data_IF_476079312128
#
_entry.id   IF_476079312128
#
_cell.length_a   1.000
_cell.length_b   1.000
_cell.length_c   1.000
_cell.angle_alpha   90.00
_cell.angle_beta   90.00
_cell.angle_gamma   90.00
#
_symmetry.space_group_name_H-M   'P 1'
#
loop_
_entity.id
_entity.type
_entity.pdbx_description
1 polymer ?
#
# COMPACT_ATOMS: atom_id res chain seq x y z
N UNK A 1 1.09 -25.06 -8.45
CA UNK A 1 0.54 -24.64 -9.69
C UNK A 1 0.40 -22.93 -9.17
N UNK A 2 1.01 -22.01 -9.49
CA UNK A 2 1.35 -20.57 -9.56
C UNK A 2 -0.02 -20.54 -10.53
N UNK A 3 -1.42 -19.79 -10.02
CA UNK A 3 -2.49 -19.66 -10.97
C UNK A 3 -2.35 -17.97 -11.74
N UNK A 4 -0.77 -18.05 -12.30
CA UNK A 4 -0.90 -17.02 -12.88
C UNK A 4 -0.93 -17.04 -14.63
N UNK A 5 -1.64 -16.42 -15.30
CA UNK A 5 -1.83 -15.98 -16.68
C UNK A 5 -0.24 -17.00 -17.54
N UNK A 6 -0.74 -18.05 -18.61
CA UNK A 6 -0.74 -18.71 -19.33
C UNK A 6 0.67 -17.76 -20.20
N UNK A 7 0.00 -16.62 -20.74
CA UNK A 7 0.39 -16.06 -21.60
C UNK A 7 1.55 -15.05 -21.63
N UNK A 8 2.65 -14.61 -22.21
CA UNK A 8 3.46 -13.71 -21.66
C UNK A 8 2.82 -11.81 -21.36
N UNK A 9 1.85 -11.83 -22.27
CA UNK A 9 0.74 -10.95 -22.34
C UNK A 9 -0.53 -10.89 -21.72
N UNK A 10 -1.44 -10.61 -20.84
CA UNK A 10 -3.04 -10.33 -20.52
C UNK A 10 -3.80 -9.20 -20.22
N UNK A 11 -4.47 -9.04 -20.60
CA UNK A 11 -5.46 -8.14 -20.28
C UNK A 11 -5.62 -7.72 -18.80
N UNK A 12 -5.56 -6.30 -18.36
CA UNK A 12 -5.83 -5.93 -17.22
C UNK A 12 -7.48 -5.89 -16.71
N UNK A 13 -7.59 -6.43 -15.33
CA UNK A 13 -9.01 -5.96 -15.17
C UNK A 13 -8.96 -4.75 -14.42
N UNK A 14 -10.06 -3.97 -14.14
CA UNK A 14 -10.22 -2.76 -13.56
C UNK A 14 -9.69 -2.55 -12.42
N UNK A 15 -9.86 -3.80 -11.43
CA UNK A 15 -8.75 -3.73 -10.10
C UNK A 15 -7.46 -3.75 -10.06
N UNK A 16 -6.87 -4.49 -11.24
CA UNK A 16 -5.89 -3.91 -11.58
C UNK A 16 -5.41 -2.79 -12.06
N UNK A 17 -6.10 -1.97 -12.75
CA UNK A 17 -5.95 -0.71 -13.29
C UNK A 17 -6.02 0.30 -11.65
N UNK A 18 -7.23 0.36 -10.95
CA UNK A 18 -7.08 1.14 -9.39
C UNK A 18 -5.88 0.44 -8.67
N UNK A 19 -5.16 -0.94 -8.40
CA UNK A 19 -4.03 -1.01 -7.72
C UNK A 19 -3.10 -0.07 -9.03
N UNK A 20 -2.31 -0.28 -9.93
CA UNK A 20 -1.95 0.42 -11.04
C UNK A 20 -1.76 2.23 -10.02
N UNK A 21 -3.01 2.79 -10.16
CA UNK A 21 -3.28 3.82 -9.76
C UNK A 21 -3.06 4.03 -8.87
N UNK A 22 -3.37 4.11 -7.50
CA UNK A 22 -2.48 3.70 -6.11
C UNK A 22 -1.38 4.04 -5.88
N UNK A 23 -0.64 2.89 -7.01
CA UNK A 23 0.96 3.02 -7.02
C UNK A 23 1.51 3.73 -7.76
N UNK A 24 0.79 4.40 -8.94
CA UNK A 24 1.71 5.53 -9.48
C UNK A 24 1.25 7.04 -8.55
N UNK A 25 0.64 7.06 -7.42
CA UNK A 25 0.08 8.27 -6.93
C UNK A 25 1.41 8.05 -6.06
N UNK A 26 1.08 7.18 -5.43
CA UNK A 26 1.97 6.60 -4.39
C UNK A 26 3.97 6.88 -4.44
N UNK A 27 4.15 6.26 -5.24
CA UNK A 27 5.74 6.62 -6.23
C UNK A 27 6.12 8.08 -6.29
N UNK A 28 4.83 9.15 -6.81
CA UNK A 28 4.68 10.35 -7.20
C UNK A 28 4.96 10.79 -5.96
N UNK A 29 4.59 10.72 -4.32
CA UNK A 29 4.29 11.49 -3.50
C UNK A 29 6.03 10.56 -2.64
N UNK A 30 6.01 9.25 -2.51
CA UNK A 30 7.02 8.75 -2.05
C UNK A 30 9.03 9.30 -2.48
N UNK A 31 8.93 9.65 -3.70
CA UNK A 31 10.35 9.64 -4.42
C UNK A 31 10.85 11.23 -4.01
N UNK A 32 9.94 12.20 -3.70
CA UNK A 32 10.03 13.20 -3.24
C UNK A 32 10.41 13.49 -1.66
N UNK A 33 10.15 12.61 -0.83
CA UNK A 33 9.63 12.39 0.35
C UNK A 33 11.42 11.95 1.14
N UNK A 34 11.61 10.87 0.06
CA UNK A 34 12.68 10.04 0.64
C UNK A 34 14.06 10.87 0.17
N UNK A 35 14.24 11.37 -1.05
CA UNK A 35 15.53 12.36 -1.84
C UNK A 35 15.64 13.49 -0.82
N UNK A 36 14.44 13.99 -0.76
CA UNK A 36 15.07 15.32 0.22
C UNK A 36 15.30 14.55 1.71
N UNK A 37 15.14 13.57 2.22
CA UNK A 37 15.89 12.88 3.64
C UNK A 37 16.64 12.06 3.59
N UNK A 38 17.19 11.38 2.48
CA UNK A 38 18.04 10.85 2.10
C UNK A 38 19.41 11.47 1.41
N UNK A 39 20.48 11.12 1.84
CA UNK A 39 21.69 11.96 0.90
C UNK A 39 21.98 10.61 -0.03
N UNK A 40 21.91 10.51 -0.84
CA UNK A 40 22.66 9.03 -1.68
C UNK A 40 21.91 8.15 -2.50
N UNK A 41 21.39 7.90 -1.95
CA UNK A 41 20.62 6.14 -2.92
C UNK A 41 19.02 6.37 -2.36
N UNK A 42 17.87 6.02 -3.24
CA UNK A 42 17.01 5.82 -2.97
C UNK A 42 16.47 4.10 -3.99
N UNK A 43 15.70 2.99 -2.96
CA UNK A 43 15.84 1.69 -4.38
C UNK A 43 13.86 1.59 -4.18
N UNK A 44 13.52 1.25 -5.56
CA UNK A 44 12.04 0.67 -5.49
C UNK A 44 12.49 -0.74 -6.40
N UNK A 45 11.63 -1.35 -5.47
CA UNK A 45 11.63 -2.94 -5.92
C UNK A 45 10.69 -3.47 -6.40
N UNK A 46 10.29 -3.82 -7.84
CA UNK A 46 8.78 -4.75 -7.43
C UNK A 46 9.20 -6.12 -8.50
N UNK A 47 8.75 -6.76 -7.36
CA UNK A 47 9.18 -8.31 -6.66
C UNK A 47 8.54 -9.42 -7.77
N UNK A 48 7.40 -8.86 -8.62
CA UNK A 48 6.75 -9.45 -9.40
C UNK A 48 6.28 -8.71 -11.25
N UNK A 49 7.64 -8.03 -11.35
CA UNK A 49 7.49 -6.81 -12.56
C UNK A 49 6.62 -7.58 -13.73
N UNK A 50 6.14 -8.81 -14.27
CA UNK A 50 5.40 -9.16 -15.35
C UNK A 50 6.81 -8.16 -16.83
N UNK A 51 5.45 -8.27 -17.49
CA UNK A 51 5.90 -7.82 -18.92
C UNK A 51 5.93 -6.23 -19.00
N UNK A 52 5.30 -5.62 -18.45
CA UNK A 52 5.12 -4.42 -17.75
C UNK A 52 3.77 -3.28 -18.87
N UNK A 53 3.35 -4.02 -19.34
CA UNK A 53 2.26 -3.73 -20.15
C UNK A 53 1.16 -4.83 -20.45
N UNK A 54 -0.14 -4.37 -20.58
CA UNK A 54 -0.94 -5.01 -20.93
C UNK A 54 -0.96 -5.93 -22.32
N UNK A 55 -1.62 -6.58 -23.14
CA UNK A 55 -1.82 -7.52 -24.49
C UNK A 55 -2.85 -6.14 -25.00
N UNK A 56 -3.13 -4.98 -24.94
CA UNK A 56 -3.72 -4.45 -25.81
C UNK A 56 -3.00 -2.92 -25.95
N UNK A 57 -1.86 -3.25 -25.35
CA UNK A 57 -0.66 -1.76 -24.99
C UNK A 57 -1.43 -0.70 -24.96
N UNK A 58 -2.40 -0.52 -23.71
CA UNK A 58 -3.55 0.33 -23.14
C UNK A 58 -3.09 1.26 -21.81
N UNK A 59 -2.91 -0.10 -21.04
CA UNK A 59 -2.20 0.35 -19.75
C UNK A 59 -0.73 -0.17 -19.03
N UNK A 60 -0.02 1.04 -18.75
CA UNK A 60 1.08 0.41 -18.38
C UNK A 60 1.40 -0.79 -17.00
N UNK A 61 2.10 -1.82 -16.72
CA UNK A 61 2.07 -2.16 -15.82
C UNK A 61 3.09 -1.45 -14.84
N UNK A 62 3.36 -2.11 -13.77
CA UNK A 62 3.90 -1.35 -12.68
C UNK A 62 5.61 -1.05 -12.46
N UNK A 63 6.20 -1.54 -13.81
CA UNK A 63 7.61 -1.23 -13.94
C UNK A 63 7.86 0.22 -14.34
N UNK A 64 6.55 0.22 -15.90
CA UNK A 64 6.52 1.09 -16.42
C UNK A 64 5.93 2.27 -15.53
N UNK A 65 4.96 2.47 -14.78
CA UNK A 65 4.33 3.30 -13.80
C UNK A 65 5.46 3.98 -12.79
N UNK A 66 6.88 3.00 -12.45
CA UNK A 66 7.80 3.18 -11.49
C UNK A 66 8.71 4.55 -12.15
N UNK A 67 9.06 4.02 -13.43
CA UNK A 67 9.83 4.61 -14.47
C UNK A 67 8.59 5.58 -14.63
N UNK A 68 8.26 6.41 -15.32
CA UNK A 68 7.01 7.57 -15.65
C UNK A 68 7.11 8.30 -13.91
N UNK A 69 6.50 7.43 -13.28
CA UNK A 69 6.23 8.61 -12.08
C UNK A 69 7.14 9.28 -11.28
N UNK A 70 9.06 8.41 -11.89
CA UNK A 70 10.14 9.02 -11.52
C UNK A 70 10.56 9.85 -12.30
N UNK A 71 10.71 9.56 -13.54
CA UNK A 71 11.36 10.29 -14.51
C UNK A 71 11.02 11.57 -15.31
N UNK A 72 9.93 11.60 -14.69
CA UNK A 72 8.90 12.58 -15.44
C UNK A 72 8.28 13.58 -14.37
N UNK A 73 8.78 13.16 -12.90
CA UNK A 73 8.28 14.14 -11.83
C UNK A 73 8.24 15.68 -11.76
N UNK A 74 7.52 16.30 -11.91
CA UNK A 74 7.83 17.84 -11.47
C UNK A 74 8.87 18.69 -11.26
N UNK A 75 9.06 17.61 -9.67
CA UNK A 75 10.16 18.09 -9.09
C UNK A 75 11.83 17.22 -9.35
N UNK A 76 11.74 16.65 -10.83
CA UNK A 76 13.14 16.14 -10.82
C UNK A 76 14.08 16.58 -10.65
N UNK A 77 14.03 18.15 -10.88
CA UNK A 77 15.27 18.76 -11.24
C UNK A 77 15.99 18.55 -9.80
N UNK A 78 15.44 18.60 -8.99
CA UNK A 78 15.65 18.68 -7.39
C UNK A 78 16.29 17.32 -6.65
N UNK A 79 16.51 16.37 -7.55
CA UNK A 79 16.74 14.95 -7.69
C UNK A 79 18.16 14.98 -7.08
N UNK A 80 18.87 14.75 -6.22
CA UNK A 80 20.47 14.57 -5.99
C UNK A 80 20.79 13.37 -5.66
N UNK A 81 19.44 12.37 -5.33
CA UNK A 81 19.67 11.46 -4.75
C UNK A 81 20.05 9.89 -6.59
N UNK A 82 21.04 9.07 -6.43
CA UNK A 82 20.36 7.76 -7.10
C UNK A 82 19.20 7.39 -6.99
N UNK A 83 18.34 6.92 -7.82
CA UNK A 83 17.53 5.80 -7.77
C UNK A 83 17.65 4.90 -8.67
N UNK A 84 17.97 3.85 -7.90
CA UNK A 84 17.71 2.11 -8.31
C UNK A 84 16.57 1.88 -8.65
N UNK A 85 15.80 1.26 -9.91
CA UNK A 85 14.59 0.70 -9.85
C UNK A 85 15.10 -0.76 -10.54
N UNK A 86 14.36 -1.62 -9.53
CA UNK A 86 14.94 -3.04 -9.36
C UNK A 86 13.70 -4.47 -10.06
N UNK A 87 13.59 -4.70 -10.90
CA UNK A 87 12.57 -5.54 -11.57
C UNK A 87 12.64 -6.86 -11.57
N UNK A 88 11.99 -7.79 -10.89
CA UNK A 88 12.00 -8.93 -10.80
C UNK A 88 10.84 -9.88 -11.47
N UNK A 89 11.02 -10.73 -12.27
CA UNK A 89 10.56 -11.70 -12.85
C UNK A 89 11.10 -12.81 -12.92
N UNK A 90 10.21 -13.53 -12.57
CA UNK A 90 10.61 -15.02 -12.89
C UNK A 90 10.35 -15.50 -13.83
N UNK A 91 9.52 -15.18 -14.99
CA UNK A 91 9.37 -16.16 -16.40
C UNK A 91 10.26 -15.32 -17.61
N UNK A 92 11.11 -16.11 -17.99
CA UNK A 92 12.01 -15.70 -19.05
C UNK A 92 11.94 -14.87 -20.02
N UNK A 93 10.46 -15.06 -20.58
CA UNK A 93 9.96 -14.71 -21.55
C UNK A 93 9.30 -13.12 -20.76
N UNK A 94 9.44 -12.80 -19.96
CA UNK A 94 8.19 -11.81 -19.52
C UNK A 94 8.77 -10.89 -19.58
N UNK A 95 11.04 -11.52 -18.52
CA UNK A 95 11.27 -10.71 -18.58
C UNK A 95 12.04 -9.94 -19.49
N UNK A 96 12.56 -10.58 -20.41
CA UNK A 96 13.50 -10.42 -22.03
C UNK A 96 12.02 -9.26 -22.45
N UNK A 97 10.83 -9.67 -22.52
CA UNK A 97 9.73 -8.54 -23.22
C UNK A 97 10.12 -7.49 -22.54
N UNK A 98 10.10 -7.69 -21.30
CA UNK A 98 10.13 -6.05 -20.19
C UNK A 98 11.58 -5.34 -20.67
N UNK A 99 12.51 -6.00 -20.53
CA UNK A 99 13.86 -5.39 -20.93
C UNK A 99 13.84 -4.45 -22.06
N UNK A 100 13.85 -5.30 -23.21
CA UNK A 100 13.15 -4.76 -24.80
C UNK A 100 12.11 -3.53 -24.14
N UNK A 101 11.06 -3.82 -23.73
CA UNK A 101 10.44 -2.46 -23.92
C UNK A 101 10.79 -1.52 -22.78
N UNK A 102 11.49 -1.51 -22.46
CA UNK A 102 11.73 -0.61 -21.31
C UNK A 102 12.97 0.12 -22.23
N UNK A 103 14.15 -0.55 -23.04
CA UNK A 103 14.89 0.06 -23.67
C UNK A 103 14.59 0.84 -24.84
N UNK A 104 12.85 0.08 -25.55
CA UNK A 104 12.68 0.75 -26.24
C UNK A 104 11.73 2.54 -26.16
N UNK A 105 10.84 2.19 -24.86
CA UNK A 105 10.16 3.68 -24.67
C UNK A 105 11.01 4.73 -24.24
N UNK A 106 12.50 4.11 -23.01
CA UNK A 106 13.16 4.73 -22.32
C UNK A 106 14.60 4.93 -23.28
N UNK A 107 15.00 5.08 -24.38
CA UNK A 107 16.27 4.93 -25.06
C UNK A 107 17.50 5.88 -23.69
N UNK A 108 16.77 6.49 -23.60
CA UNK A 108 17.76 7.74 -22.49
C UNK A 108 17.33 7.82 -20.60
N UNK A 109 17.29 7.47 -20.19
CA UNK A 109 17.05 7.72 -18.67
C UNK A 109 17.81 8.91 -18.43
N UNK A 110 17.23 10.05 -17.16
CA UNK A 110 18.38 11.02 -16.83
C UNK A 110 19.43 10.05 -15.57
N UNK A 111 20.38 10.34 -15.56
CA UNK A 111 21.51 9.60 -14.90
C UNK A 111 21.19 9.38 -13.42
N UNK A 112 20.90 10.09 -12.93
CA UNK A 112 20.67 10.00 -11.57
C UNK A 112 19.42 8.26 -11.49
N UNK A 113 18.64 8.06 -12.58
CA UNK A 113 17.87 6.91 -12.48
C UNK A 113 18.71 5.30 -13.03
N UNK A 114 19.13 4.58 -12.61
CA UNK A 114 19.23 3.02 -13.14
C UNK A 114 17.92 2.22 -13.15
N UNK A 115 18.13 1.46 -13.63
CA UNK A 115 17.14 -0.27 -13.79
C UNK A 115 18.01 -1.25 -13.90
N UNK A 116 17.07 -2.51 -13.09
CA UNK A 116 17.90 -3.67 -13.89
C UNK A 116 16.42 -4.35 -13.77
N UNK A 117 16.24 -5.69 -14.76
CA UNK A 117 15.48 -6.50 -14.99
C UNK A 117 16.23 -8.06 -14.92
N UNK A 118 15.75 -8.28 -13.62
CA UNK A 118 16.44 -9.60 -12.99
C UNK A 118 15.20 -11.20 -13.51
N UNK A 119 15.94 -11.70 -14.37
CA UNK A 119 15.26 -13.13 -14.46
C UNK A 119 15.42 -14.04 -13.45
N UNK A 120 14.85 -14.28 -12.08
CA UNK A 120 14.58 -14.91 -10.87
C UNK A 120 13.21 -14.72 -9.89
N UNK A 121 13.39 -15.89 -9.21
CA UNK A 121 12.37 -15.67 -7.99
C UNK A 121 12.42 -14.67 -7.05
N UNK A 122 11.57 -13.51 -6.75
CA UNK A 122 11.78 -12.96 -5.80
C UNK A 122 11.96 -13.32 -4.34
N UNK A 123 11.81 -14.49 -3.62
CA UNK A 123 11.92 -14.32 -2.58
C UNK A 123 13.53 -15.00 -2.59
N UNK A 124 14.34 -15.43 -3.72
CA UNK A 124 15.55 -16.08 -4.05
C UNK A 124 16.49 -14.61 -3.72
N UNK A 125 16.04 -13.72 -5.34
CA UNK A 125 16.83 -12.33 -5.25
C UNK A 125 16.83 -11.88 -3.99
N UNK A 126 15.93 -11.68 -3.07
CA UNK A 126 15.70 -10.76 -1.87
C UNK A 126 16.43 -11.05 -0.88
N UNK A 127 16.24 -12.64 -0.43
CA UNK A 127 17.41 -13.39 0.21
C UNK A 127 18.80 -13.40 0.16
N UNK A 128 19.33 -13.38 -1.31
CA UNK A 128 20.44 -12.94 -1.28
C UNK A 128 21.08 -11.73 -1.39
N UNK A 129 20.13 -11.11 -1.45
CA UNK A 129 21.03 -9.30 -1.63
C UNK A 129 20.73 -9.23 -0.35
N UNK A 130 19.87 -10.07 0.96
CA UNK A 130 19.94 -9.55 2.31
C UNK A 130 20.84 -10.11 2.86
N UNK A 131 21.15 -11.70 2.18
CA UNK A 131 22.41 -12.04 2.97
C UNK A 131 23.56 -11.36 2.57
N UNK A 132 24.12 -11.04 1.43
CA UNK A 132 24.91 -9.97 1.15
C UNK A 132 25.52 -8.85 1.62
N UNK A 133 24.19 -7.73 2.15
CA UNK A 133 24.15 -6.89 3.15
C UNK A 133 24.89 -7.23 3.98
N UNK A 134 24.07 -8.47 5.15
CA UNK A 134 24.61 -8.84 6.22
C UNK A 134 26.09 -9.43 6.23
N UNK A 135 26.44 -10.07 5.41
CA UNK A 135 27.70 -10.59 5.58
C UNK A 135 28.99 -9.38 5.28
N UNK A 136 28.44 -8.36 4.41
CA UNK A 136 29.31 -7.22 4.52
C UNK A 136 29.00 -6.07 5.19
N UNK A 137 27.98 -6.30 6.57
CA UNK A 137 27.79 -5.24 7.87
C UNK A 137 27.30 -4.04 7.10
N UNK A 138 26.46 -4.24 5.85
CA UNK A 138 25.86 -3.05 4.90
C UNK A 138 24.52 -3.00 5.31
N UNK A 139 23.70 -1.73 5.47
CA UNK A 139 21.92 -2.07 5.02
C UNK A 139 21.78 -1.64 4.11
N UNK A 140 20.32 -1.56 3.39
CA UNK A 140 20.20 -1.60 2.46
C UNK A 140 19.75 0.23 2.57
N UNK A 141 19.46 0.53 1.01
CA UNK A 141 18.89 1.74 1.07
C UNK A 141 17.79 2.23 1.33
N UNK A 142 17.30 3.26 1.89
CA UNK A 142 15.26 3.77 1.69
C UNK A 142 15.19 3.01 0.58
N UNK A 143 14.04 1.91 0.98
CA UNK A 143 13.82 0.68 0.18
C UNK A 143 11.86 0.83 -0.06
N UNK A 144 11.17 1.37 -1.12
CA UNK A 144 10.07 0.90 -1.20
C UNK A 144 9.95 -0.45 -2.19
N UNK A 145 9.27 -1.50 -1.77
CA UNK A 145 9.32 -2.88 -1.90
C UNK A 145 7.66 -3.34 -2.59
N UNK A 146 7.62 -3.72 -3.29
CA UNK A 146 6.06 -3.92 -4.30
C UNK A 146 6.06 -4.84 -4.58
N UNK A 147 5.23 -5.74 -4.12
CA UNK A 147 4.81 -7.85 -3.58
C UNK A 147 3.77 -7.89 -4.29
N UNK A 148 3.57 -8.72 -5.76
CA UNK A 148 2.57 -8.42 -6.32
C UNK A 148 2.18 -10.30 -6.54
N UNK A 149 2.02 -11.07 -5.91
CA UNK A 149 2.60 -12.56 -6.68
C UNK A 149 1.04 -12.79 -7.07
N UNK A 150 0.52 -13.66 -7.92
CA UNK A 150 -0.78 -14.30 -8.86
C UNK A 150 -1.09 -14.71 -7.66
N UNK A 151 -0.57 -15.66 -6.62
CA UNK A 151 -1.08 -16.59 -5.72
C UNK A 151 -0.45 -16.17 -3.86
N UNK A 152 -0.36 -17.23 -3.04
CA UNK A 152 -0.26 -16.83 -1.98
C UNK A 152 1.50 -17.49 -1.68
N UNK A 153 1.71 -18.51 -2.67
CA UNK A 153 2.65 -19.36 -2.29
C UNK A 153 3.94 -18.54 -2.26
N UNK A 154 4.26 -17.92 -3.00
CA UNK A 154 5.27 -16.91 -3.24
C UNK A 154 5.26 -15.50 -2.20
N UNK A 155 4.66 -15.99 -1.05
CA UNK A 155 5.06 -15.03 -0.13
C UNK A 155 5.78 -15.99 1.49
N UNK A 156 6.54 -15.27 1.45
CA UNK A 156 7.39 -15.52 2.73
C UNK A 156 7.48 -14.38 4.02
N UNK A 157 6.66 -14.72 5.25
CA UNK A 157 6.79 -13.74 5.72
C UNK A 157 8.40 -13.73 6.68
N UNK A 158 8.94 -14.80 6.81
CA UNK A 158 10.40 -14.17 7.47
C UNK A 158 11.06 -13.13 7.06
N UNK A 159 11.37 -13.58 5.28
CA UNK A 159 11.98 -12.57 4.54
C UNK A 159 11.17 -11.33 4.37
N UNK A 160 10.17 -10.94 4.34
CA UNK A 160 9.49 -10.01 4.51
C UNK A 160 9.46 -8.78 5.86
N UNK A 161 9.91 -10.00 6.74
CA UNK A 161 10.21 -9.32 8.38
C UNK A 161 11.57 -8.88 7.91
N UNK A 162 12.70 -9.36 7.64
CA UNK A 162 13.85 -9.56 7.04
C UNK A 162 13.95 -8.07 6.44
N UNK A 163 13.37 -8.12 5.72
CA UNK A 163 13.53 -6.78 4.72
C UNK A 163 12.51 -5.52 5.66
N UNK A 164 11.52 -5.59 6.53
CA UNK A 164 11.08 -4.25 6.87
C UNK A 164 11.91 -3.93 8.04
N UNK A 165 13.41 -4.89 8.59
CA UNK A 165 14.65 -4.65 10.00
C UNK A 165 15.25 -3.98 9.17
N UNK A 166 14.89 -3.20 7.75
CA UNK A 166 16.13 -2.48 7.39
C UNK A 166 15.41 -1.13 7.11
N UNK A 167 16.73 -0.21 7.05
CA UNK A 167 15.64 1.13 7.37
C UNK A 167 15.51 2.08 6.73
N UNK A 168 13.94 2.48 7.23
CA UNK A 168 13.46 3.35 5.84
C UNK A 168 12.83 2.01 4.87
N UNK A 169 12.50 1.13 5.00
CA UNK A 169 11.91 -0.11 4.59
C UNK A 169 10.49 0.75 4.31
N UNK A 170 9.66 0.15 3.07
CA UNK A 170 8.54 -0.02 3.13
C UNK A 170 7.81 -1.20 2.41
N UNK A 171 6.64 -1.49 2.30
CA UNK A 171 6.53 -2.94 2.08
C UNK A 171 4.68 -2.39 1.34
N UNK A 172 4.76 -2.91 0.58
CA UNK A 172 3.40 -3.17 -0.55
C UNK A 172 2.80 -4.36 -1.03
N UNK A 173 2.23 -4.76 -0.26
CA UNK A 173 1.79 -6.05 -0.98
C UNK A 173 0.30 -6.80 -1.55
N UNK A 174 0.02 -7.47 -2.24
CA UNK A 174 -1.05 -8.10 -2.50
C UNK A 174 -1.14 -9.55 -1.81
N UNK A 175 -2.43 -9.25 -1.29
CA UNK A 175 -2.92 -10.70 -0.11
C UNK A 175 -4.29 -11.29 -0.82
N UNK A 176 -3.78 -11.97 -1.36
CA UNK A 176 -4.16 -12.91 -2.54
C UNK A 176 -5.63 -13.84 -1.55
N UNK A 177 -6.31 -12.79 -0.46
CA UNK A 177 -7.40 -13.46 0.45
C UNK A 177 -8.29 -14.38 -0.16
N UNK A 178 -9.16 -14.12 -1.57
CA UNK A 178 -10.42 -13.78 -1.89
C UNK A 178 -9.35 -15.67 -3.07
N UNK A 179 -8.35 -16.15 -3.31
CA UNK A 179 -7.69 -16.65 -3.40
C UNK A 179 -8.13 -18.31 -2.70
N UNK A 180 -7.32 -17.60 -1.52
CA UNK A 180 -7.31 -18.71 -0.46
C UNK A 180 -8.29 -18.95 0.17
N UNK A 181 -9.51 -18.39 0.14
CA UNK A 181 -10.60 -18.66 0.80
C UNK A 181 -11.44 -19.45 -0.41
N UNK A 182 -11.26 -19.41 -1.64
CA UNK A 182 -11.28 -20.41 -2.72
C UNK A 182 -11.13 -21.80 -2.25
N UNK A 183 -9.73 -21.73 -1.68
CA UNK A 183 -8.85 -23.25 -1.80
C UNK A 183 -8.74 -23.76 -0.37
N UNK A 184 -8.83 -23.39 0.79
CA UNK A 184 -8.64 -23.00 1.88
C UNK A 184 -9.16 -24.99 2.45
N UNK A 185 -10.33 -25.18 1.82
CA UNK A 185 -10.58 -26.82 2.01
C UNK A 185 -9.78 -27.62 1.85
N UNK A 186 -8.77 -27.49 0.65
CA UNK A 186 -8.31 -28.31 -0.31
C UNK A 186 -7.07 -28.85 0.63
N UNK A 187 -6.58 -30.10 0.55
CA UNK A 187 -5.35 -30.86 1.20
C UNK A 187 -4.38 -30.25 0.58
N UNK A 188 -4.54 -30.09 -0.86
CA UNK A 188 -2.93 -30.08 -1.60
C UNK A 188 -2.47 -28.69 -0.84
N UNK A 189 -3.12 -27.54 -0.69
CA UNK A 189 -2.73 -25.97 -0.71
C UNK A 189 -2.86 -26.39 1.60
N UNK A 190 -2.80 -26.98 2.00
CA UNK A 190 -3.04 -27.08 3.23
C UNK A 190 -0.93 -26.90 3.79
N UNK A 191 0.15 -27.24 2.75
CA UNK A 191 1.48 -27.12 3.58
C UNK A 191 1.86 -25.82 3.06
N UNK A 192 1.25 -25.19 1.96
CA UNK A 192 1.68 -24.04 1.66
C UNK A 192 0.55 -22.35 2.74
N UNK A 193 -0.22 -23.01 2.86
CA UNK A 193 -1.35 -21.96 3.87
C UNK A 193 -0.76 -21.61 5.18
N UNK A 194 0.19 -23.29 5.87
CA UNK A 194 1.01 -23.32 7.16
C UNK A 194 2.09 -22.29 7.06
N UNK A 195 2.83 -22.08 6.02
CA UNK A 195 3.55 -20.97 6.07
C UNK A 195 3.40 -19.50 6.43
N UNK A 196 1.84 -19.37 5.87
CA UNK A 196 1.22 -17.66 6.83
C UNK A 196 0.20 -18.12 7.82
N UNK A 197 -0.05 -19.03 8.12
CA UNK A 197 -1.49 -18.91 9.41
C UNK A 197 -0.90 -20.19 10.27
N UNK A 198 -0.91 -20.43 10.96
CA UNK A 198 -1.14 -22.04 12.36
C UNK A 198 -2.70 -22.67 11.60
N UNK A 199 -2.45 -23.90 12.72
CA UNK A 199 -3.40 -25.07 12.01
C UNK A 199 -4.78 -24.60 12.50
N UNK A 200 -4.79 -23.84 13.55
CA UNK A 200 -6.15 -23.38 14.64
C UNK A 200 -6.87 -22.38 13.81
N UNK A 201 -5.62 -21.33 13.35
CA UNK A 201 -6.07 -19.98 12.15
C UNK A 201 -7.12 -20.60 11.24
N UNK A 202 -6.31 -21.69 10.39
CA UNK A 202 -6.82 -22.74 9.37
C UNK A 202 -8.37 -23.30 9.64
N UNK A 203 -8.35 -24.17 10.51
CA UNK A 203 -9.78 -24.29 10.56
C UNK A 203 -10.40 -23.56 11.81
N UNK A 204 -10.47 -22.09 11.80
CA UNK A 204 -11.21 -21.16 12.59
C UNK A 204 -11.90 -20.58 11.16
N UNK A 205 -10.59 -20.46 10.48
CA UNK A 205 -10.95 -19.35 8.83
C UNK A 205 -12.28 -20.69 8.14
N UNK A 206 -12.08 -21.75 8.26
CA UNK A 206 -12.90 -22.67 7.13
C UNK A 206 -14.28 -22.63 8.10
N UNK A 207 -14.57 -22.41 9.26
CA UNK A 207 -15.73 -22.63 10.26
C UNK A 207 -16.54 -20.79 9.54
N UNK A 208 -15.68 -19.96 8.77
CA UNK A 208 -16.67 -18.88 9.17
C UNK A 208 -17.20 -18.73 7.67
N UNK A 209 -17.83 -17.69 7.49
CA UNK A 209 -19.16 -17.58 6.02
C UNK A 209 -17.97 -16.19 5.16
N UNK A 210 -18.68 -16.29 4.35
CA UNK A 210 -17.41 -16.10 2.88
C UNK A 210 -17.08 -14.69 3.39
N UNK A 211 -18.05 -13.39 3.60
CA UNK A 211 -17.33 -12.23 4.26
C UNK A 211 -16.64 -12.49 5.22
N UNK A 212 -17.03 -13.02 6.50
CA UNK A 212 -15.81 -12.94 7.85
C UNK A 212 -15.00 -13.37 7.41
N UNK A 213 -14.66 -14.74 6.63
CA UNK A 213 -13.34 -15.44 6.18
C UNK A 213 -12.06 -14.71 5.87
N UNK A 214 -12.81 -13.45 4.68
CA UNK A 214 -11.67 -12.50 4.09
C UNK A 214 -11.18 -11.93 4.89
N UNK A 215 -11.91 -10.98 6.04
CA UNK A 215 -11.86 -10.27 7.15
C UNK A 215 -10.99 -11.27 8.27
N UNK A 216 -10.82 -12.46 8.33
CA UNK A 216 -10.52 -13.15 9.39
C UNK A 216 -8.95 -13.78 8.97
N UNK A 217 -9.18 -13.53 7.91
CA UNK A 217 -7.76 -14.42 6.68
C UNK A 217 -6.72 -13.34 7.11
N UNK A 218 -7.55 -11.57 6.76
CA UNK A 218 -6.45 -10.57 6.72
C UNK A 218 -5.81 -10.19 7.88
N UNK A 219 -6.95 -10.44 9.21
CA UNK A 219 -6.31 -10.09 10.37
C UNK A 219 -5.38 -10.84 10.83
N UNK A 220 -5.46 -12.42 10.28
CA UNK A 220 -4.91 -13.30 10.85
C UNK A 220 -3.35 -13.28 9.91
N UNK A 221 -3.60 -13.09 8.81
CA UNK A 221 -2.05 -12.32 8.25
C UNK A 221 -1.47 -11.56 8.91
N UNK A 222 -1.93 -10.47 8.92
CA UNK A 222 -1.23 -9.09 9.33
C UNK A 222 -1.06 -9.37 10.87
N UNK A 223 -1.44 -10.05 11.93
CA UNK A 223 -1.14 -10.86 12.85
C UNK A 223 0.28 -11.15 13.18
N UNK A 224 0.36 -12.48 12.24
CA UNK A 224 1.29 -13.41 12.02
C UNK A 224 2.08 -12.39 11.50
N UNK A 225 2.86 -11.91 10.36
CA UNK A 225 3.25 -10.72 9.81
C UNK A 225 3.98 -9.86 10.40
N UNK A 226 3.33 -9.33 10.89
CA UNK A 226 3.80 -8.00 12.53
C UNK A 226 4.54 -8.50 13.60
N UNK A 227 4.03 -10.36 14.11
CA UNK A 227 4.80 -10.46 15.25
C UNK A 227 5.86 -10.95 14.45
N UNK A 228 6.18 -11.24 13.67
CA UNK A 228 7.53 -12.02 13.32
C UNK A 228 8.53 -10.52 12.77
N UNK A 229 8.03 -8.98 12.42
CA UNK A 229 8.55 -8.25 12.05
C UNK A 229 8.71 -7.27 13.59
N UNK A 230 7.78 -7.34 14.80
CA UNK A 230 8.08 -6.74 15.43
C UNK A 230 9.71 -7.75 16.53
N UNK A 231 9.60 -9.13 16.07
CA UNK A 231 11.22 -9.61 16.68
C UNK A 231 11.98 -9.29 16.19
N UNK A 232 11.93 -9.15 14.56
CA UNK A 232 13.51 -9.03 13.70
C UNK A 232 13.23 -7.11 14.27
N UNK A 233 12.78 -6.89 14.54
CA UNK A 233 12.98 -5.42 14.43
C UNK A 233 12.96 -4.60 15.74
N UNK A 234 12.91 -5.22 16.78
CA UNK A 234 13.35 -5.07 18.34
C UNK A 234 12.60 -4.54 18.62
N UNK A 235 11.00 -4.26 18.42
CA UNK A 235 10.12 -3.54 18.54
C UNK A 235 9.76 -1.63 17.95
N UNK A 236 10.34 -1.93 17.21
CA UNK A 236 9.81 -1.07 15.97
C UNK A 236 8.55 -0.21 15.66
N UNK A 237 7.86 0.61 15.63
CA UNK A 237 6.65 1.03 15.26
C UNK A 237 5.91 0.47 14.11
N UNK A 238 5.53 -0.29 13.44
CA UNK A 238 5.24 -0.54 11.63
C UNK A 238 3.90 -0.04 11.82
N UNK A 239 3.42 0.95 11.55
CA UNK A 239 2.03 1.73 10.88
C UNK A 239 1.57 0.59 9.50
N UNK A 240 0.10 0.18 9.82
CA UNK A 240 -0.63 -0.51 8.48
C UNK A 240 -1.88 -0.30 7.89
N UNK A 241 -2.35 0.17 6.49
CA UNK A 241 -3.34 0.21 6.14
C UNK A 241 -3.54 -1.13 5.06
N UNK A 242 -5.03 -1.64 5.01
CA UNK A 242 -5.40 -2.16 3.90
C UNK A 242 -6.58 -1.77 3.55
N UNK A 243 -6.62 -2.02 1.19
CA UNK A 243 -7.35 -1.55 0.75
C UNK A 243 -8.25 -3.00 0.25
N UNK A 244 -9.05 -2.94 -0.02
CA UNK A 244 -9.79 -4.09 -0.22
C UNK A 244 -10.35 -4.25 -1.47
N UNK A 245 -10.44 -5.27 -2.53
CA UNK A 245 -10.64 -5.49 -4.14
C UNK A 245 -11.61 -6.29 -4.19
N UNK A 246 -12.70 -5.96 -4.98
CA UNK A 246 -14.08 -7.03 -5.31
C UNK A 246 -13.90 -7.01 -6.73
N UNK A 247 -14.17 -8.31 -7.08
CA UNK A 247 -13.85 -8.38 -8.78
C UNK A 247 -15.82 -8.08 -9.16
N UNK A 248 -16.08 -7.99 -10.41
CA UNK A 248 -17.43 -7.99 -10.95
C UNK A 248 -18.59 -9.06 -10.80
N UNK A 249 -18.14 -9.93 -10.02
CA UNK A 249 -19.15 -10.60 -8.86
C UNK A 249 -19.44 -9.96 -7.48
N UNK A 250 -19.04 -8.95 -7.14
CA UNK A 250 -18.45 -8.15 -5.65
C UNK A 250 -17.68 -9.27 -4.58
N UNK A 251 -17.16 -10.47 -5.15
CA UNK A 251 -16.57 -11.61 -4.17
C UNK A 251 -15.44 -10.67 -4.38
N UNK A 252 -14.52 -10.85 -2.52
CA UNK A 252 -13.25 -10.47 -2.42
C UNK A 252 -11.98 -11.14 -3.32
N UNK A 253 -11.47 -9.88 -4.21
CA UNK A 253 -10.09 -10.87 -4.96
C UNK A 253 -9.11 -10.81 -3.83
N UNK A 254 -8.75 -9.75 -3.32
CA UNK A 254 -7.29 -9.35 -2.65
C UNK A 254 -7.55 -8.12 -1.72
N UNK A 255 -6.30 -7.90 -0.86
CA UNK A 255 -6.44 -7.44 -0.05
C UNK A 255 -4.71 -6.14 -0.59
N UNK A 256 -4.75 -5.08 -0.93
CA UNK A 256 -3.67 -4.30 -1.21
C UNK A 256 -3.14 -3.63 0.90
N UNK A 257 -1.71 -4.53 0.99
CA UNK A 257 -1.76 -4.13 2.76
C UNK A 257 -0.43 -3.44 2.59
N UNK A 258 -0.25 -2.18 3.11
CA UNK A 258 1.02 -1.06 3.44
C UNK A 258 1.42 -1.20 4.19
N UNK A 259 2.49 -1.25 4.43
CA UNK A 259 3.34 -1.34 5.79
C UNK A 259 4.29 0.12 5.82
N UNK A 260 4.85 0.42 6.96
CA UNK A 260 5.47 1.32 7.36
C UNK A 260 6.38 2.14 8.60
N UNK A 261 7.47 1.98 8.68
CA UNK A 261 7.85 2.92 9.80
C UNK A 261 7.76 4.80 10.17
N UNK A 262 6.94 4.70 8.76
CA UNK A 262 7.35 6.12 8.66
C UNK A 262 5.72 7.02 8.24
N UNK A 263 5.52 7.92 9.56
CA UNK A 263 4.15 8.80 9.69
C UNK A 263 3.63 9.41 8.23
N UNK A 264 4.87 9.97 7.36
CA UNK A 264 4.77 10.70 5.97
C UNK A 264 3.96 9.42 5.23
N UNK A 265 4.94 8.26 4.87
CA UNK A 265 4.67 7.13 4.45
C UNK A 265 3.21 6.82 4.48
N UNK A 266 2.49 7.06 5.74
CA UNK A 266 1.40 6.41 5.62
C UNK A 266 0.35 7.27 5.39
N UNK A 267 0.55 8.73 5.57
CA UNK A 267 -0.54 9.78 5.05
C UNK A 267 -0.50 9.35 3.71
N UNK A 268 0.58 9.65 2.62
CA UNK A 268 0.69 9.40 1.47
C UNK A 268 0.51 7.96 0.55
N UNK A 269 0.34 7.11 1.61
CA UNK A 269 -0.59 6.14 1.11
C UNK A 269 -2.23 5.69 1.39
N UNK A 270 -2.61 6.40 2.18
CA UNK A 270 -3.96 7.03 2.69
C UNK A 270 -4.34 7.63 1.46
N UNK A 271 -3.92 8.84 1.24
CA UNK A 271 -4.25 9.44 0.00
C UNK A 271 -4.24 8.95 -1.25
N UNK A 272 -3.36 8.16 -1.62
CA UNK A 272 -3.17 7.22 -2.54
C UNK A 272 -4.42 6.56 -3.03
N UNK A 273 -4.64 5.88 -1.99
CA UNK A 273 -6.08 4.55 -2.03
C UNK A 273 -7.24 5.54 -1.99
N UNK A 274 -7.09 7.29 -1.28
CA UNK A 274 -8.17 7.69 -1.08
C UNK A 274 -8.82 8.25 -3.06
N UNK A 275 -7.66 8.60 -3.09
CA UNK A 275 -7.79 9.19 -4.78
C UNK A 275 -8.13 7.63 -5.72
N UNK A 276 -8.36 6.34 -5.64
CA UNK A 276 -8.92 5.83 -5.97
C UNK A 276 -10.87 5.48 -5.83
N UNK A 277 -10.69 5.36 -4.39
CA UNK A 277 -12.09 5.09 -3.57
C UNK A 277 -12.97 6.14 -3.11
N UNK A 278 -12.37 7.28 -3.26
CA UNK A 278 -13.35 8.49 -2.61
C UNK A 278 -14.17 8.65 -1.43
N UNK A 279 -14.63 7.05 -0.82
CA UNK A 279 -15.25 7.04 0.19
C UNK A 279 -14.77 6.70 1.67
N UNK A 280 -13.34 6.73 1.42
CA UNK A 280 -12.86 6.37 3.14
C UNK A 280 -12.76 5.45 3.26
N UNK A 281 -13.05 4.44 2.66
CA UNK A 281 -13.71 3.13 3.40
C UNK A 281 -12.39 2.01 2.61
N UNK A 282 -11.49 2.59 1.78
CA UNK A 282 -10.07 1.75 1.17
C UNK A 282 -10.86 1.01 0.60
N UNK A 283 -11.92 0.60 -0.47
CA UNK A 283 -12.09 -0.43 -0.89
C UNK A 283 -12.73 0.03 -2.79
N UNK A 284 -12.37 -1.00 -3.22
CA UNK A 284 -12.90 -1.06 -4.98
C UNK A 284 -13.48 -2.25 -5.39
N UNK A 285 -14.60 -2.02 -6.16
CA UNK A 285 -15.20 -2.85 -7.13
C UNK A 285 -15.39 -2.86 -8.25
N UNK A 286 -14.94 -3.64 -9.26
CA UNK A 286 -15.07 -3.53 -10.35
C UNK A 286 -16.65 -3.78 -10.68
N UNK A 287 -17.42 -4.85 -9.84
CA UNK A 287 -19.09 -4.43 -9.78
C UNK A 287 -19.65 -3.22 -9.75
N UNK A 288 -19.07 -1.80 -9.28
CA UNK A 288 -19.51 -0.64 -9.12
C UNK A 288 -18.93 0.18 -10.24
N UNK A 289 -17.99 0.02 -10.73
CA UNK A 289 -17.17 0.66 -11.78
C UNK A 289 -17.24 0.51 -13.19
N UNK A 290 -18.12 1.45 -14.06
CA UNK A 290 -17.89 1.76 -15.22
C UNK A 290 -17.03 2.70 -15.57
N UNK A 291 -16.31 2.79 -16.49
CA UNK A 291 -15.25 3.64 -16.83
C UNK A 291 -15.92 4.63 -17.70
N UNK A 292 -17.16 4.35 -18.43
CA UNK A 292 -18.24 5.38 -18.87
C UNK A 292 -19.21 6.41 -18.41
N UNK A 293 -19.71 5.62 -17.32
CA UNK A 293 -19.97 6.48 -16.43
C UNK A 293 -19.67 7.16 -14.83
N UNK A 294 -19.64 8.19 -14.87
CA UNK A 294 -19.45 8.48 -13.57
C UNK A 294 -19.97 8.51 -12.28
N UNK A 295 -19.52 6.92 -11.72
CA UNK A 295 -20.20 6.97 -10.50
C UNK A 295 -20.18 7.64 -9.10
N UNK A 296 -21.65 8.23 -9.13
CA UNK A 296 -21.91 9.29 -8.25
C UNK A 296 -21.04 8.57 -6.49
N UNK A 297 -20.86 7.43 -6.87
CA UNK A 297 -20.77 6.26 -5.83
C UNK A 297 -18.66 6.63 -5.06
N UNK A 298 -18.07 6.42 -7.05
CA UNK A 298 -16.59 6.82 -6.90
C UNK A 298 -16.51 8.19 -6.31
N UNK A 299 -17.52 9.16 -6.21
CA UNK A 299 -17.00 10.45 -5.84
C UNK A 299 -17.56 10.19 -4.25
N UNK A 300 -17.86 8.99 -3.59
CA UNK A 300 -18.39 9.59 -2.30
C UNK A 300 -19.39 10.45 -1.64
N UNK A 301 -20.12 10.49 -2.76
CA UNK A 301 -21.83 10.86 -3.00
C UNK A 301 -22.37 9.99 -2.38
N UNK A 302 -23.38 10.02 -1.20
CA UNK A 302 -24.47 9.40 -0.40
C UNK A 302 -23.39 8.36 0.71
N UNK A 303 -21.94 8.44 0.86
CA UNK A 303 -21.25 8.17 1.67
C UNK A 303 -21.68 9.02 2.63
N UNK A 304 -21.29 8.54 4.23
CA UNK A 304 -20.99 9.77 5.73
C UNK A 304 -20.12 8.99 6.18
N UNK A 305 -18.85 8.76 5.36
CA UNK A 305 -17.54 8.51 6.29
C UNK A 305 -17.21 9.22 6.66
N UNK A 306 -17.04 10.75 6.58
CA UNK A 306 -16.42 11.75 6.89
C UNK A 306 -17.43 11.88 8.30
N UNK A 307 -18.50 11.75 8.92
CA UNK A 307 -19.17 11.54 10.30
C UNK A 307 -18.49 10.41 10.86
N UNK A 308 -18.64 9.15 9.80
CA UNK A 308 -17.84 8.18 10.75
C UNK A 308 -16.30 8.17 11.19
N UNK A 309 -15.50 8.84 9.96
CA UNK A 309 -14.39 9.47 10.47
C UNK A 309 -14.24 10.41 12.02
N UNK A 310 -15.46 10.87 12.08
CA UNK A 310 -15.08 11.68 13.19
C UNK A 310 -15.48 11.22 14.23
N UNK A 311 -16.60 9.98 14.38
CA UNK A 311 -17.14 9.60 15.45
C UNK A 311 -15.73 8.71 16.03
N UNK A 312 -15.17 7.93 14.72
CA UNK A 312 -13.55 6.93 15.29
C UNK A 312 -12.79 7.84 15.51
N UNK A 313 -12.25 9.24 15.67
CA UNK A 313 -11.52 9.99 16.17
C UNK A 313 -11.93 10.62 17.26
N UNK A 314 -12.82 10.89 17.75
CA UNK A 314 -13.58 11.13 18.97
C UNK A 314 -13.27 10.25 20.19
N UNK A 315 -13.53 8.60 19.40
CA UNK A 315 -13.44 7.30 20.34
C UNK A 315 -12.12 7.31 20.44
N UNK A 316 -10.87 7.45 19.84
CA UNK A 316 -9.75 7.66 19.92
C UNK A 316 -9.28 8.90 20.94
N UNK A 317 -9.90 9.65 20.48
CA UNK A 317 -9.47 10.66 21.73
C UNK A 317 -9.71 10.72 23.12
N UNK A 318 -10.74 10.16 23.01
CA UNK A 318 -11.35 9.51 24.69
C UNK A 318 -10.20 8.19 25.13
N UNK A 319 -9.98 7.72 23.96
CA UNK A 319 -8.91 5.86 25.01
C UNK A 319 -8.33 6.89 24.80
N UNK A 320 -7.26 7.61 24.08
CA UNK A 320 -6.10 8.37 24.44
C UNK A 320 -5.87 9.35 25.57
N UNK A 321 -6.83 9.59 25.97
CA UNK A 321 -6.84 10.51 27.63
C UNK A 321 -6.72 11.95 27.35
N UNK A 322 -6.88 12.51 26.06
CA UNK A 322 -6.04 13.86 25.06
C UNK A 322 -7.72 14.48 25.29
N UNK A 323 -9.09 14.35 26.09
CA UNK A 323 -10.16 15.26 26.24
C UNK A 323 -9.83 16.48 26.94
N UNK A 324 -10.01 17.66 26.44
CA UNK A 324 -10.25 18.87 27.50
C UNK A 324 -8.50 19.57 26.99
N UNK A 325 -7.71 18.61 26.35
CA UNK A 325 -6.76 19.32 26.00
C UNK A 325 -6.49 20.24 24.71
N UNK A 326 -6.03 21.20 24.64
CA UNK A 326 -5.95 22.23 23.03
C UNK A 326 -4.57 21.51 22.31
N UNK A 327 -4.61 21.47 20.92
CA UNK A 327 -3.98 20.83 20.06
C UNK A 327 -3.69 21.00 18.82
N UNK A 328 -2.55 21.57 17.74
CA UNK A 328 -2.26 21.51 17.30
C UNK A 328 -3.35 20.90 15.71
N UNK A 329 -3.51 21.20 14.73
CA UNK A 329 -4.50 20.60 13.83
C UNK A 329 -3.28 19.37 13.10
N UNK A 330 -2.14 19.32 12.94
CA UNK A 330 -0.89 18.28 13.04
C UNK A 330 -1.02 17.09 13.75
N UNK A 331 -1.47 17.45 14.75
CA UNK A 331 -1.53 16.18 15.90
C UNK A 331 -3.06 15.90 15.81
N UNK A 332 -3.75 16.12 15.32
CA UNK A 332 -5.60 15.74 15.43
C UNK A 332 -4.80 15.31 13.93
N UNK A 333 -4.54 15.65 12.60
CA UNK A 333 -4.06 15.06 11.76
C UNK A 333 -3.57 13.47 11.73
N UNK A 334 -2.22 13.93 12.46
CA UNK A 334 -1.34 12.74 13.14
C UNK A 334 -2.40 11.01 13.79
N UNK A 335 -3.71 11.75 14.70
CA UNK A 335 -4.07 10.57 14.98
C UNK A 335 -4.85 10.06 14.18
N UNK A 336 -5.86 11.13 13.10
CA UNK A 336 -6.33 10.38 11.83
C UNK A 336 -5.68 9.35 11.29
N UNK A 337 -4.75 9.83 10.98
CA UNK A 337 -3.20 9.24 9.95
C UNK A 337 -3.16 7.57 10.73
N UNK A 338 -2.61 6.97 12.08
CA UNK A 338 -2.01 6.43 12.89
C UNK A 338 -3.14 5.84 13.74
N UNK A 339 -4.24 6.08 13.62
CA UNK A 339 -5.08 5.36 14.87
C UNK A 339 -6.31 5.04 14.17
N UNK A 340 -6.94 5.68 12.98
CA UNK A 340 -7.82 5.33 12.26
C UNK A 340 -7.60 4.89 10.96
N UNK A 341 -8.91 4.31 10.35
CA UNK A 341 -8.67 3.43 8.83
C UNK A 341 -8.83 4.89 7.74
N UNK A 342 -9.20 6.02 8.20
CA UNK A 342 -9.36 7.37 7.66
C UNK A 342 -8.55 7.43 7.01
N UNK A 343 -8.33 8.73 5.84
CA UNK A 343 -7.41 9.59 5.33
C UNK A 343 -8.40 11.01 6.05
N UNK A 344 -7.06 11.65 6.57
CA UNK A 344 -7.18 13.43 7.10
C UNK A 344 -8.23 14.06 6.28
N UNK A 345 -9.14 14.27 6.17
CA UNK A 345 -9.95 15.47 5.54
C UNK A 345 -10.61 16.79 6.54
N UNK A 346 -10.60 17.97 6.46
CA UNK A 346 -10.73 19.14 6.93
C UNK A 346 -12.75 19.35 7.24
N UNK A 347 -13.19 18.10 6.55
CA UNK A 347 -14.49 17.70 6.35
C UNK A 347 -14.76 16.84 7.86
N UNK A 348 -13.95 16.38 8.31
CA UNK A 348 -14.05 15.57 9.93
C UNK A 348 -13.73 16.54 11.09
N UNK A 349 -13.43 17.06 10.78
CA UNK A 349 -12.94 18.37 11.53
C UNK A 349 -14.87 19.17 11.95
N UNK A 350 -14.71 19.49 10.72
CA UNK A 350 -16.38 20.38 10.23
C UNK A 350 -17.79 19.62 11.46
N UNK A 351 -17.76 17.85 10.79
CA UNK A 351 -18.53 17.13 11.44
C UNK A 351 -18.64 17.07 13.19
N UNK A 352 -17.14 17.15 13.60
CA UNK A 352 -17.18 17.38 14.78
C UNK A 352 -17.39 18.73 16.03
N UNK A 353 -17.31 19.49 15.13
CA UNK A 353 -17.27 21.05 15.18
C UNK A 353 -19.23 21.12 15.44
N UNK A 354 -19.93 20.61 14.16
CA UNK A 354 -21.25 20.42 14.23
C UNK A 354 -21.75 19.74 15.34
N UNK A 355 -21.49 19.08 15.81
CA UNK A 355 -22.21 18.16 16.53
C UNK A 355 -21.16 18.59 17.97
N UNK A 356 -20.97 19.62 18.35
CA UNK A 356 -20.27 20.10 19.80
C UNK A 356 -19.40 19.27 20.19
N UNK A 357 -18.58 18.13 20.11
CA UNK A 357 -17.46 17.34 20.24
C UNK A 357 -16.44 17.84 20.22
N UNK A 358 -16.26 19.01 19.49
CA UNK A 358 -14.40 19.78 19.05
C UNK A 358 -15.12 21.38 19.34
N UNK A 359 -14.16 22.00 19.95
CA UNK A 359 -14.17 23.75 20.34
C UNK A 359 -12.87 24.03 19.66
N UNK A 360 -13.06 24.97 18.36
CA UNK A 360 -11.76 25.67 18.04
C UNK A 360 -11.33 26.78 18.84
N UNK A 361 -10.23 26.91 19.13
CA UNK A 361 -9.47 27.98 19.49
C UNK A 361 -9.07 28.46 19.25
N UNK A 362 -8.10 29.77 18.65
CA UNK A 362 -7.78 31.06 17.97
C UNK A 362 -8.31 31.37 16.83
N UNK A 363 -7.37 32.52 16.23
CA UNK A 363 -7.94 33.74 14.82
C UNK A 363 -8.58 32.26 13.76
N UNK A 364 -9.81 32.39 13.55
CA UNK A 364 -10.43 31.74 12.20
C UNK A 364 -11.41 33.17 11.82
N UNK A 365 -11.41 33.52 10.27
CA UNK A 365 -11.83 34.97 9.81
C UNK A 365 -13.15 34.35 9.48
N UNK A 366 -13.30 32.80 9.40
CA UNK A 366 -14.46 32.02 8.87
C UNK A 366 -15.33 30.89 9.78
N UNK A 367 -16.58 30.25 10.27
CA UNK A 367 -16.50 29.21 11.07
C UNK A 367 -16.52 27.99 9.65
N UNK A 368 -15.72 26.77 10.16
CA UNK A 368 -15.63 25.80 9.95
C UNK A 368 -13.71 26.11 8.90
N UNK A 369 -13.06 26.77 9.10
CA UNK A 369 -12.02 26.96 8.64
C UNK A 369 -10.94 26.75 9.31
N UNK A 370 -9.58 25.77 9.12
CA UNK A 370 -9.00 25.06 9.90
C UNK A 370 -7.33 25.42 9.49
N UNK A 371 -7.04 26.96 9.81
CA UNK A 371 -5.75 27.10 9.25
C UNK A 371 -4.69 26.46 10.46
N UNK A 372 -3.85 25.79 9.95
CA UNK A 372 -2.91 24.79 10.47
C UNK A 372 -1.95 25.54 11.71
N UNK A 373 -1.72 27.03 12.04
CA UNK A 373 -0.87 27.33 12.25
C UNK A 373 -1.25 28.47 12.88
N UNK A 374 -2.99 28.61 13.04
CA UNK A 374 -3.91 29.56 13.86
C UNK A 374 -4.42 29.38 14.38
N UNK A 375 -4.85 28.02 14.87
CA UNK A 375 -6.19 27.44 15.21
C UNK A 375 -5.86 26.05 16.13
N UNK A 376 -6.37 26.08 17.45
CA UNK A 376 -6.25 24.78 17.91
C UNK A 376 -7.12 24.05 18.07
N UNK A 377 -7.29 22.93 18.55
CA UNK A 377 -8.81 21.81 18.35
C UNK A 377 -8.43 21.45 19.80
N UNK A 378 -9.87 21.34 20.49
CA UNK A 378 -9.53 20.61 21.80
C UNK A 378 -10.90 19.87 21.26
N UNK A 379 -11.16 18.82 22.33
CA UNK A 379 -12.23 17.78 22.22
C UNK A 379 -12.63 17.85 23.44
N UNK A 380 -14.20 18.19 23.38
CA UNK A 380 -14.86 17.77 24.55
C UNK A 380 -16.07 16.96 24.87
#
# INVERSE_FOLDING_TARGET
MTGGPRATLWDFDPHTIAKHKILKKYIEAWAPILIQSSNGRIVYVDGFAGPGEDSKKQYPGSPLIAIDSIANHRLRSNFNSEIVLWFIEEREDRANYLESLIKSKYPVLPNSITYEVENREFNVALAELLDQLDKDGQRLAPTFCFVDPFGWEDIDIDLLARFMNQKKSELFITFMAGFIQRFIGENLHIPSLLKLFTSEQLDEAKAKGPEEKGEFLLKAFLVNLLDKIELATNGKDIYQVSFETRNNSNNLEYYLIYLTSHEKGMEAMKDAMYSVSHTGEFRFSDFDFDPRIPSLVNYGVGTNWEANAANDLYDQAKSTGIMNSAMKIEMVRRLVTLRTKYVFRKEILKNLEDSGRIVVIGGRTRPHTYPDDKVLIKFI
#
